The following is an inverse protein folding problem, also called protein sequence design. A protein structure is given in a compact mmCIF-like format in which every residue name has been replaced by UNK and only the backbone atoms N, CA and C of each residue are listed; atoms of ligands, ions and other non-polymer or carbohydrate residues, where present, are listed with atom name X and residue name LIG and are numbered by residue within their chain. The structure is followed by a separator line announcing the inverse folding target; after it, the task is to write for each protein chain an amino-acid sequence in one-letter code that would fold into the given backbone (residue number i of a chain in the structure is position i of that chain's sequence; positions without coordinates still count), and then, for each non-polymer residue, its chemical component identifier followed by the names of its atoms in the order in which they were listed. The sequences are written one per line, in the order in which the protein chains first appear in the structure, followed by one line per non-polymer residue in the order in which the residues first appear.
data_IF_264848938843
#
_entry.id   IF_264848938843
#
_cell.length_a   1.000
_cell.length_b   1.000
_cell.length_c   1.000
_cell.angle_alpha   90.00
_cell.angle_beta   90.00
_cell.angle_gamma   90.00
#
_symmetry.space_group_name_H-M   'P 1'
#
loop_
_entity.id
_entity.type
_entity.pdbx_description
1 polymer ?
#
# COMPACT_ATOMS: atom_id res chain seq x y z
N UNK A 1 12.47 -10.35 34.80
CA UNK A 1 10.89 -9.90 35.12
C UNK A 1 10.20 -9.77 33.83
N UNK A 2 9.53 -10.57 33.09
CA UNK A 2 8.59 -9.89 31.84
C UNK A 2 7.38 -9.25 32.30
N UNK A 3 7.46 -7.82 32.10
CA UNK A 3 6.47 -6.94 32.03
C UNK A 3 5.20 -7.58 31.36
N UNK A 4 3.37 -7.97 32.32
CA UNK A 4 2.80 -8.40 31.36
C UNK A 4 2.13 -6.44 31.39
N UNK A 5 2.31 -6.69 29.38
CA UNK A 5 1.72 -5.31 29.03
C UNK A 5 0.39 -5.61 29.00
N UNK A 6 -0.42 -4.85 29.43
CA UNK A 6 -1.68 -5.03 29.94
C UNK A 6 -2.43 -4.02 28.24
N UNK A 7 -3.59 -4.94 28.04
CA UNK A 7 -3.71 -4.51 26.43
C UNK A 7 -5.29 -3.63 26.55
N UNK A 8 -4.37 -2.49 27.25
CA UNK A 8 -5.73 -1.07 27.07
C UNK A 8 -5.12 -0.21 27.01
N UNK A 9 -5.54 0.95 25.97
CA UNK A 9 -5.63 2.15 25.63
C UNK A 9 -4.66 2.82 26.23
N UNK A 10 -4.36 2.66 28.06
CA UNK A 10 -3.82 3.54 28.60
C UNK A 10 -1.84 3.01 28.20
N UNK A 11 -2.00 1.53 28.55
CA UNK A 11 -0.72 0.94 28.31
C UNK A 11 -0.13 0.99 26.84
N UNK A 12 -0.86 1.39 25.45
CA UNK A 12 -0.71 1.31 24.60
C UNK A 12 -0.23 3.41 24.35
N UNK A 13 -0.74 4.11 24.59
CA UNK A 13 -0.74 5.22 24.65
C UNK A 13 0.73 5.72 26.26
N UNK A 14 1.56 4.55 26.90
CA UNK A 14 2.38 5.01 27.74
C UNK A 14 3.51 4.25 27.72
N UNK A 15 3.65 3.56 26.40
CA UNK A 15 5.33 2.70 25.88
C UNK A 15 6.30 3.94 26.30
N UNK A 16 7.03 3.57 26.79
CA UNK A 16 8.12 4.21 27.05
C UNK A 16 8.92 4.05 26.16
N UNK A 17 8.71 3.03 24.86
CA UNK A 17 9.11 2.85 23.76
C UNK A 17 8.63 3.12 22.21
N UNK A 18 8.17 4.13 22.83
CA UNK A 18 7.26 4.54 21.66
C UNK A 18 8.68 5.04 20.74
N UNK A 19 8.67 5.12 19.41
CA UNK A 19 9.32 6.00 18.59
C UNK A 19 9.15 7.69 18.47
N UNK A 20 9.86 8.31 18.51
CA UNK A 20 9.85 9.97 18.52
C UNK A 20 8.61 10.33 17.45
N UNK A 21 8.88 10.07 16.42
CA UNK A 21 8.19 10.05 15.26
C UNK A 21 6.53 9.95 15.56
N UNK A 22 6.26 8.83 15.87
CA UNK A 22 5.13 8.06 16.14
C UNK A 22 4.47 8.94 17.52
N UNK A 23 5.42 9.16 18.46
CA UNK A 23 5.28 10.23 19.45
C UNK A 23 4.45 11.31 19.42
N UNK A 24 5.47 11.94 18.16
CA UNK A 24 5.06 13.79 17.75
C UNK A 24 3.54 13.68 16.99
N UNK A 25 4.09 12.66 16.30
CA UNK A 25 2.03 12.56 15.33
C UNK A 25 0.88 12.37 16.51
N UNK A 26 1.38 11.59 17.31
CA UNK A 26 0.18 11.46 18.22
C UNK A 26 0.37 12.58 19.61
N UNK A 27 1.21 13.44 20.04
CA UNK A 27 0.73 14.20 21.01
C UNK A 27 1.27 15.83 20.66
N UNK A 28 2.04 15.97 19.43
CA UNK A 28 2.95 17.58 19.38
C UNK A 28 1.69 18.23 18.19
N UNK A 29 0.48 17.43 17.43
CA UNK A 29 -0.22 17.95 17.10
C UNK A 29 -0.95 19.08 17.89
N UNK A 30 -1.55 20.37 16.58
CA UNK A 30 -2.41 21.31 17.23
C UNK A 30 -3.28 21.30 17.93
N UNK A 31 -3.83 20.15 17.73
CA UNK A 31 -5.02 19.23 18.13
C UNK A 31 -5.14 17.75 18.39
N UNK A 32 -6.23 17.25 19.08
CA UNK A 32 -6.45 16.01 19.41
C UNK A 32 -6.50 14.51 18.06
N UNK A 33 -6.67 15.03 17.08
CA UNK A 33 -6.91 14.35 16.11
C UNK A 33 -6.40 13.11 16.16
N UNK A 34 -5.06 13.08 15.56
CA UNK A 34 -4.68 11.58 15.50
C UNK A 34 -5.03 10.91 17.12
N UNK A 35 -5.05 11.24 18.06
CA UNK A 35 -5.54 10.64 18.99
C UNK A 35 -6.85 9.84 19.50
N UNK A 36 -7.75 10.68 18.93
CA UNK A 36 -8.78 10.90 18.75
C UNK A 36 -8.97 9.45 17.67
N UNK A 37 -8.36 9.47 16.55
CA UNK A 37 -8.24 8.77 15.26
C UNK A 37 -8.15 7.04 15.71
N UNK A 38 -6.84 6.94 16.83
CA UNK A 38 -6.51 5.42 17.38
C UNK A 38 -7.66 4.85 18.21
N UNK A 39 -8.16 5.59 19.04
CA UNK A 39 -9.38 5.39 20.03
C UNK A 39 -10.25 5.00 19.06
N UNK A 40 -11.17 6.09 18.19
CA UNK A 40 -12.17 5.31 17.33
C UNK A 40 -11.83 4.20 16.99
N UNK A 41 -10.58 3.97 16.16
CA UNK A 41 -9.90 2.59 15.06
C UNK A 41 -10.35 1.19 16.58
N UNK A 42 -9.84 1.92 17.92
CA UNK A 42 -9.95 0.77 18.37
C UNK A 42 -11.19 0.22 19.11
N UNK A 43 -12.29 1.53 19.21
CA UNK A 43 -13.34 1.21 19.44
C UNK A 43 -14.15 0.52 18.37
N UNK A 44 -14.13 1.19 17.40
CA UNK A 44 -15.29 1.07 16.41
C UNK A 44 -14.35 0.22 15.41
N UNK A 45 -13.25 -0.36 15.25
CA UNK A 45 -12.36 -1.32 14.17
C UNK A 45 -12.07 -0.04 13.46
N UNK A 46 -11.10 -0.27 12.83
CA UNK A 46 -10.49 0.47 11.91
C UNK A 46 -10.33 -0.69 10.14
N UNK A 47 -10.72 0.07 9.26
CA UNK A 47 -10.40 -0.68 8.07
C UNK A 47 -9.56 0.48 7.27
N UNK A 48 -7.83 -0.06 6.93
CA UNK A 48 -7.26 0.40 6.01
C UNK A 48 -7.47 0.44 4.73
N UNK A 49 -8.16 1.46 3.81
CA UNK A 49 -8.52 1.27 2.48
C UNK A 49 -7.27 0.81 2.27
N UNK A 50 -6.86 -0.67 1.67
CA UNK A 50 -5.57 -0.47 0.42
C UNK A 50 -5.81 0.01 -0.49
N UNK A 51 -5.05 0.60 -1.33
CA UNK A 51 -4.88 1.36 -2.64
C UNK A 51 -5.65 0.26 -3.92
N UNK A 52 -6.25 0.02 -4.57
CA UNK A 52 -6.55 -0.20 -5.53
C UNK A 52 -5.19 -0.55 -6.61
N UNK A 53 -5.19 -2.40 -6.43
CA UNK A 53 -3.59 -2.27 -7.36
C UNK A 53 -4.19 -2.68 -8.73
N UNK A 54 -3.09 -2.42 -10.00
CA UNK A 54 -3.43 -2.27 -11.28
C UNK A 54 -1.81 -3.80 -11.78
N UNK A 55 -2.78 -4.15 -12.86
CA UNK A 55 -1.44 -5.03 -13.89
C UNK A 55 -1.46 -4.16 -14.87
N UNK A 56 -0.48 -3.99 -15.65
CA UNK A 56 -0.36 -3.11 -16.61
C UNK A 56 -0.10 -4.75 -18.11
N UNK A 57 -1.41 -4.56 -18.38
CA UNK A 57 -1.38 -5.20 -19.66
C UNK A 57 -1.40 -4.24 -20.99
N UNK A 58 0.18 -4.48 -21.71
CA UNK A 58 0.60 -4.26 -23.27
C UNK A 58 -0.30 -4.97 -24.01
N UNK A 59 -0.22 -3.33 -25.21
CA UNK A 59 -0.87 -4.20 -26.96
C UNK A 59 -0.12 -5.32 -27.23
N UNK A 60 -0.93 -6.53 -27.72
CA UNK A 60 -0.31 -7.37 -28.55
C UNK A 60 1.09 -6.99 -29.44
N UNK A 61 1.75 -6.80 -29.19
CA UNK A 61 3.50 -6.77 -29.77
C UNK A 61 3.21 -8.24 -30.92
N UNK A 62 3.46 -7.58 -32.14
CA UNK A 62 3.72 -8.82 -33.75
C UNK A 62 4.67 -9.71 -32.82
N UNK A 63 4.61 -11.57 -32.94
CA UNK A 63 5.57 -12.11 -32.54
C UNK A 63 4.78 -13.00 -31.40
N UNK A 64 4.19 -12.27 -30.65
CA UNK A 64 3.64 -12.85 -29.19
C UNK A 64 2.28 -13.26 -29.48
N UNK A 65 1.94 -14.51 -28.61
CA UNK A 65 0.39 -14.99 -28.72
C UNK A 65 -0.31 -14.97 -27.91
N UNK A 66 0.47 -14.11 -26.54
CA UNK A 66 -0.22 -14.11 -25.64
C UNK A 66 -0.59 -12.86 -24.96
N UNK A 67 -1.02 -12.64 -24.10
CA UNK A 67 -0.98 -10.98 -23.30
C UNK A 67 0.27 -10.86 -22.59
N UNK A 68 0.64 -9.14 -22.40
CA UNK A 68 1.90 -9.11 -21.94
C UNK A 68 1.65 -8.38 -21.00
N UNK A 69 2.57 -8.55 -19.86
CA UNK A 69 2.73 -7.70 -18.62
C UNK A 69 3.80 -7.52 -18.34
N UNK A 70 3.68 -6.03 -17.25
CA UNK A 70 4.79 -5.60 -16.96
C UNK A 70 5.23 -6.59 -15.75
N UNK A 71 6.67 -7.01 -15.49
CA UNK A 71 6.95 -7.82 -14.33
C UNK A 71 8.14 -7.62 -13.39
N UNK A 72 8.81 -6.35 -14.25
CA UNK A 72 9.90 -5.57 -13.43
C UNK A 72 9.23 -4.36 -14.16
N UNK A 73 9.50 -3.29 -12.83
CA UNK A 73 9.73 -1.82 -13.15
C UNK A 73 10.86 -1.72 -12.14
N UNK A 74 11.86 -0.67 -12.34
CA UNK A 74 13.07 0.16 -11.41
C UNK A 74 12.55 1.61 -11.97
N UNK A 75 12.39 2.48 -11.13
CA UNK A 75 12.38 3.78 -10.82
C UNK A 75 12.18 4.74 -12.07
N UNK A 76 11.26 4.47 -12.65
CA UNK A 76 10.71 5.10 -13.89
C UNK A 76 11.12 4.37 -15.16
N UNK A 77 11.61 3.52 -15.27
CA UNK A 77 11.73 2.31 -16.29
C UNK A 77 11.57 1.14 -16.32
N UNK A 78 10.17 0.43 -17.37
CA UNK A 78 10.07 -1.06 -17.60
C UNK A 78 10.98 -1.85 -17.82
N UNK A 79 11.78 -2.35 -17.06
CA UNK A 79 12.97 -3.60 -17.33
C UNK A 79 12.67 -5.17 -17.67
N UNK A 80 11.70 -5.65 -17.30
CA UNK A 80 10.82 -7.27 -18.55
C UNK A 80 9.83 -6.90 -18.11
N UNK A 81 9.16 -8.13 -18.72
CA UNK A 81 7.83 -8.40 -18.99
C UNK A 81 7.57 -10.02 -18.71
N UNK A 82 6.05 -10.81 -18.54
CA UNK A 82 5.90 -11.62 -18.60
C UNK A 82 4.39 -12.09 -19.35
N UNK A 83 4.22 -13.24 -19.64
CA UNK A 83 3.51 -13.70 -20.50
C UNK A 83 1.71 -14.19 -19.64
N UNK A 84 2.33 -14.55 -18.35
CA UNK A 84 1.37 -14.81 -17.13
C UNK A 84 1.22 -13.73 -16.18
N UNK A 85 -0.13 -13.84 -16.13
CA UNK A 85 -0.85 -12.80 -15.00
C UNK A 85 -0.57 -13.00 -13.61
N UNK A 86 -0.30 -14.26 -13.16
CA UNK A 86 0.07 -15.18 -12.07
C UNK A 86 1.77 -14.24 -11.77
N UNK A 87 2.58 -13.32 -12.65
CA UNK A 87 3.93 -12.95 -12.53
C UNK A 87 3.74 -11.52 -12.96
N UNK A 88 2.74 -10.94 -12.78
CA UNK A 88 2.77 -9.53 -13.32
C UNK A 88 2.55 -9.07 -12.01
N UNK A 89 3.23 -7.52 -12.48
CA UNK A 89 3.66 -6.67 -11.41
C UNK A 89 2.28 -6.24 -10.94
N UNK A 90 2.04 -6.24 -9.58
CA UNK A 90 0.86 -5.13 -8.73
C UNK A 90 1.24 -3.87 -9.09
N UNK A 91 0.66 -2.92 -9.38
CA UNK A 91 1.17 -1.26 -9.24
C UNK A 91 0.22 -0.59 -8.61
N UNK A 92 -0.17 0.21 -7.39
CA UNK A 92 -0.36 1.29 -7.42
C UNK A 92 -0.90 2.60 -8.67
N UNK A 93 -1.63 3.12 -8.63
CA UNK A 93 -1.47 4.82 -9.25
C UNK A 93 -0.47 5.38 -9.04
N UNK A 94 -0.12 5.99 -7.88
CA UNK A 94 0.77 6.71 -7.92
C UNK A 94 2.08 6.07 -8.04
N UNK A 95 2.36 4.55 -8.09
CA UNK A 95 3.95 3.95 -8.82
C UNK A 95 3.54 4.20 -10.22
N UNK A 96 2.33 3.50 -10.63
CA UNK A 96 2.33 3.90 -12.39
C UNK A 96 2.56 5.65 -12.73
N UNK A 97 1.64 6.06 -12.54
CA UNK A 97 2.06 7.89 -12.66
C UNK A 97 3.78 8.06 -12.61
N UNK A 98 4.60 7.35 -10.90
CA UNK A 98 5.59 7.78 -11.20
C UNK A 98 6.56 7.09 -12.65
N UNK A 99 5.99 5.91 -13.24
CA UNK A 99 7.13 5.64 -14.30
C UNK A 99 6.14 6.50 -15.35
N UNK A 100 5.37 6.37 -15.71
CA UNK A 100 4.70 7.29 -16.61
C UNK A 100 3.34 7.44 -16.39
N UNK A 101 2.59 8.30 -16.42
CA UNK A 101 0.68 8.50 -17.13
C UNK A 101 0.13 7.90 -18.41
N UNK A 102 1.41 7.68 -19.42
CA UNK A 102 0.39 7.18 -20.57
C UNK A 102 0.74 5.51 -20.38
N UNK A 103 0.63 4.73 -18.98
CA UNK A 103 0.90 3.60 -18.72
C UNK A 103 -1.03 3.01 -18.17
N UNK A 104 -1.62 3.96 -17.56
CA UNK A 104 -2.98 4.31 -17.58
C UNK A 104 -3.99 3.70 -18.51
N UNK A 105 -3.63 4.16 -19.68
CA UNK A 105 -4.40 3.25 -20.81
C UNK A 105 -4.79 1.34 -20.94
N UNK A 106 -3.34 1.47 -20.06
CA UNK A 106 -3.08 -0.40 -20.43
C UNK A 106 -3.45 -0.52 -18.98
N UNK A 107 -3.86 0.19 -17.87
CA UNK A 107 -4.00 -0.71 -16.02
C UNK A 107 -5.39 -0.92 -16.42
N UNK A 108 -5.52 -2.68 -15.63
CA UNK A 108 -6.08 -3.37 -15.59
C UNK A 108 -6.53 -3.51 -14.01
N UNK A 109 -7.63 -3.41 -13.45
CA UNK A 109 -7.68 -3.85 -11.70
C UNK A 109 -7.46 -5.35 -11.20
N UNK A 110 -6.72 -5.39 -10.23
CA UNK A 110 -6.56 -6.62 -9.97
C UNK A 110 -7.92 -6.71 -9.14
N UNK A 111 -8.53 -7.82 -9.25
CA UNK A 111 -9.90 -8.13 -8.10
C UNK A 111 -9.07 -8.78 -7.18
N UNK A 112 -9.22 -8.27 -5.90
CA UNK A 112 -8.95 -8.21 -4.36
C UNK A 112 -10.11 -10.08 -4.68
N UNK A 113 -9.64 -11.16 -4.97
CA UNK A 113 -10.38 -12.64 -4.68
C UNK A 113 -10.15 -12.85 -3.23
N UNK A 114 -11.32 -12.67 -2.53
CA UNK A 114 -12.02 -13.07 -1.36
C UNK A 114 -11.06 -14.48 -1.09
#
# INVERSE_FOLDING_TARGET
MCKRKNNNALALLDDDNMPDDVNEWLFFQRNDDNINLILRAWLDGYTVEKPQLFYIELPKVFGLSDSTFVSKAESGIISEFTKGKDYALKLTEQEINSIDERYWQFAVPVEDGE
#
